data_IF_316247985464
#
_entry.id   IF_316247985464
#
_cell.length_a   1.000
_cell.length_b   1.000
_cell.length_c   1.000
_cell.angle_alpha   90.00
_cell.angle_beta   90.00
_cell.angle_gamma   90.00
#
_symmetry.space_group_name_H-M   'P 1'
#
loop_
_entity.id
_entity.type
_entity.pdbx_description
1 polymer ?
#
# COMPACT_ATOMS: atom_id res chain seq x y z
N UNK A 1 15.75 -25.00 -25.06
CA UNK A 1 17.47 -25.34 -25.09
C UNK A 1 17.27 -23.54 -23.93
N UNK A 2 17.23 -23.90 -22.75
CA UNK A 2 17.50 -24.81 -21.46
C UNK A 2 15.69 -25.11 -20.79
N UNK A 3 15.93 -26.73 -20.51
CA UNK A 3 14.44 -26.98 -19.60
C UNK A 3 14.84 -26.16 -18.57
N UNK A 4 13.39 -25.32 -18.19
CA UNK A 4 13.51 -24.75 -17.04
C UNK A 4 12.72 -26.02 -16.51
N UNK A 5 13.13 -27.38 -16.19
CA UNK A 5 12.06 -28.11 -15.53
C UNK A 5 12.69 -28.46 -14.36
N UNK A 6 13.81 -28.22 -13.49
CA UNK A 6 14.42 -28.74 -12.51
C UNK A 6 14.72 -27.51 -11.31
N UNK A 7 13.35 -26.00 -11.22
CA UNK A 7 13.73 -25.22 -10.32
C UNK A 7 13.07 -25.31 -9.02
N UNK A 8 12.52 -26.25 -8.71
CA UNK A 8 11.63 -26.18 -7.67
C UNK A 8 12.82 -27.68 -6.22
N UNK A 9 12.64 -27.04 -5.18
CA UNK A 9 13.20 -27.53 -4.32
C UNK A 9 12.46 -28.26 -3.09
N UNK A 10 12.60 -29.47 -2.42
CA UNK A 10 12.01 -29.52 -1.23
C UNK A 10 13.32 -29.89 -0.21
N UNK A 11 12.73 -28.82 0.81
CA UNK A 11 13.49 -28.90 2.51
C UNK A 11 12.90 -29.75 3.22
N UNK A 12 13.59 -30.54 4.14
CA UNK A 12 13.24 -31.13 4.58
C UNK A 12 13.80 -30.95 5.87
N UNK A 13 13.31 -30.49 7.32
CA UNK A 13 14.07 -30.02 8.69
C UNK A 13 13.10 -31.18 9.70
N UNK A 14 13.99 -31.74 10.61
CA UNK A 14 13.36 -32.89 11.47
C UNK A 14 13.73 -32.79 12.81
N UNK A 15 12.90 -32.97 13.80
CA UNK A 15 13.47 -33.04 15.39
C UNK A 15 12.94 -34.16 15.38
N UNK A 16 13.91 -35.18 16.06
CA UNK A 16 13.42 -36.47 16.31
C UNK A 16 14.30 -36.46 18.11
N UNK A 17 13.68 -37.11 19.22
CA UNK A 17 14.44 -37.21 20.16
C UNK A 17 14.69 -36.04 21.42
N UNK A 18 14.25 -34.77 20.82
CA UNK A 18 14.08 -33.47 21.33
C UNK A 18 15.38 -32.83 20.26
N UNK A 19 16.10 -33.59 19.54
CA UNK A 19 17.61 -33.49 18.78
C UNK A 19 17.05 -32.90 17.31
N UNK A 20 16.95 -32.05 17.30
CA UNK A 20 17.20 -31.16 15.46
C UNK A 20 18.38 -31.93 14.73
N UNK A 21 17.97 -32.47 13.43
CA UNK A 21 18.81 -32.77 12.89
C UNK A 21 18.97 -32.01 11.80
N UNK A 22 20.24 -31.53 10.73
CA UNK A 22 20.46 -30.40 9.95
C UNK A 22 19.23 -30.66 8.74
N UNK A 23 19.06 -29.37 8.11
CA UNK A 23 17.94 -29.37 7.09
C UNK A 23 18.14 -29.50 5.66
N UNK A 24 17.66 -30.98 5.44
CA UNK A 24 17.88 -31.91 4.34
C UNK A 24 17.48 -30.78 3.09
N UNK A 25 18.18 -30.79 1.85
CA UNK A 25 17.64 -30.37 1.04
C UNK A 25 17.91 -31.38 -0.48
N UNK A 26 16.40 -31.78 -0.91
CA UNK A 26 16.32 -32.74 -2.13
C UNK A 26 15.85 -32.02 -3.41
N UNK A 27 15.82 -32.33 -4.37
CA UNK A 27 15.99 -31.78 -5.90
C UNK A 27 14.14 -32.16 -5.96
N UNK A 28 13.71 -31.75 -7.17
CA UNK A 28 12.25 -32.48 -7.41
C UNK A 28 12.07 -33.61 -7.64
N UNK A 29 13.41 -33.66 -8.54
CA UNK A 29 13.94 -35.15 -9.11
C UNK A 29 14.04 -36.28 -8.55
N UNK A 30 14.00 -35.89 -7.13
CA UNK A 30 14.65 -36.72 -5.85
C UNK A 30 13.26 -37.06 -4.87
N UNK A 31 11.91 -36.43 -5.52
CA UNK A 31 10.68 -36.25 -4.30
C UNK A 31 10.36 -37.61 -4.01
N UNK A 32 10.48 -38.76 -4.73
CA UNK A 32 9.81 -40.42 -4.47
C UNK A 32 10.96 -40.46 -3.07
N UNK A 33 12.21 -40.63 -2.94
CA UNK A 33 13.14 -40.05 -1.94
C UNK A 33 12.66 -39.17 -0.96
N UNK A 34 12.64 -38.15 -0.99
CA UNK A 34 12.02 -37.23 -0.13
C UNK A 34 11.04 -37.30 0.55
N UNK A 35 9.92 -37.73 0.00
CA UNK A 35 8.56 -38.67 0.20
C UNK A 35 8.43 -39.58 1.51
N UNK A 36 9.41 -41.09 0.54
CA UNK A 36 9.76 -42.46 1.53
C UNK A 36 10.29 -41.87 2.59
N UNK A 37 11.40 -40.87 3.19
CA UNK A 37 11.89 -40.35 4.58
C UNK A 37 10.75 -39.71 5.25
N UNK A 38 9.98 -39.22 4.49
CA UNK A 38 9.08 -38.46 5.55
C UNK A 38 7.59 -39.53 6.20
N UNK A 39 7.38 -39.88 4.65
CA UNK A 39 6.61 -41.32 5.12
C UNK A 39 7.18 -42.59 6.58
N UNK A 40 8.55 -42.44 6.14
CA UNK A 40 8.89 -43.39 7.44
C UNK A 40 9.06 -42.91 9.05
N UNK A 41 8.72 -41.68 8.97
CA UNK A 41 8.28 -41.24 10.60
C UNK A 41 7.34 -41.56 11.16
N UNK A 42 7.21 -41.75 11.91
CA UNK A 42 5.68 -42.26 12.67
C UNK A 42 4.68 -41.35 13.05
N UNK A 43 4.95 -39.81 13.16
CA UNK A 43 4.01 -39.20 13.56
C UNK A 43 3.25 -38.00 12.49
N UNK A 44 3.69 -38.40 11.07
CA UNK A 44 3.93 -37.86 10.23
C UNK A 44 2.30 -38.53 9.84
N UNK A 45 0.78 -37.65 9.61
CA UNK A 45 0.06 -37.56 9.33
C UNK A 45 -0.52 -38.71 8.09
N UNK A 46 -1.18 -39.73 8.51
CA UNK A 46 -1.39 -40.89 7.39
C UNK A 46 -2.68 -40.88 7.39
N UNK A 47 -3.51 -40.86 7.91
CA UNK A 47 -4.88 -40.60 7.96
C UNK A 47 -5.72 -39.30 8.47
N UNK A 48 -6.72 -39.07 8.27
CA UNK A 48 -7.43 -38.35 9.02
C UNK A 48 -7.92 -38.50 10.29
N UNK A 49 -7.42 -37.67 11.15
CA UNK A 49 -7.58 -37.63 12.85
C UNK A 49 -8.36 -36.24 13.06
N UNK A 50 -9.31 -36.76 13.75
CA UNK A 50 -10.41 -35.50 14.17
C UNK A 50 -9.27 -34.27 15.11
N UNK A 51 -9.15 -33.27 14.74
CA UNK A 51 -9.25 -31.75 15.81
C UNK A 51 -10.35 -32.44 17.30
N UNK A 52 -10.14 -31.79 18.38
CA UNK A 52 -10.92 -31.65 19.23
C UNK A 52 -10.84 -30.18 19.30
N UNK A 53 -12.15 -29.15 18.65
CA UNK A 53 -12.39 -28.19 18.51
C UNK A 53 -13.37 -28.34 20.45
N UNK A 54 -12.93 -27.00 21.19
CA UNK A 54 -14.06 -27.02 22.32
C UNK A 54 -14.81 -26.53 21.73
N UNK A 55 -15.91 -26.99 22.56
CA UNK A 55 -17.29 -26.72 22.77
C UNK A 55 -17.53 -25.27 23.23
N UNK A 56 -18.26 -24.96 22.88
CA UNK A 56 -18.75 -23.55 23.12
C UNK A 56 -19.32 -23.02 24.41
N UNK A 57 -19.77 -23.97 24.87
CA UNK A 57 -19.79 -23.74 26.75
C UNK A 57 -17.85 -23.78 27.53
N UNK A 58 -16.92 -24.76 26.72
CA UNK A 58 -15.95 -24.66 27.61
C UNK A 58 -15.28 -23.16 26.82
N UNK A 59 -15.50 -22.69 25.92
CA UNK A 59 -15.22 -21.47 25.48
C UNK A 59 -15.34 -20.20 26.39
N UNK A 60 -16.17 -20.23 27.08
CA UNK A 60 -16.89 -19.11 28.25
C UNK A 60 -16.56 -19.97 29.61
N UNK A 61 -16.05 -20.73 30.15
CA UNK A 61 -15.86 -21.37 31.31
C UNK A 61 -13.94 -20.80 31.15
N UNK A 62 -14.11 -20.18 31.90
CA UNK A 62 -12.76 -18.81 31.92
C UNK A 62 -12.18 -19.25 33.52
N UNK A 63 -12.94 -20.46 33.70
CA UNK A 63 -12.56 -21.32 34.83
C UNK A 63 -11.28 -22.21 35.00
N UNK A 64 -9.86 -21.92 36.19
CA UNK A 64 -9.36 -22.47 36.71
C UNK A 64 -8.14 -22.59 35.75
N UNK A 65 -7.07 -21.77 35.48
CA UNK A 65 -5.54 -22.13 35.38
C UNK A 65 -5.63 -23.47 36.37
N UNK A 66 -6.11 -24.68 36.13
CA UNK A 66 -5.65 -26.02 36.78
C UNK A 66 -4.31 -26.47 36.42
N UNK A 67 -3.35 -25.77 36.45
CA UNK A 67 -1.67 -26.03 36.77
C UNK A 67 -1.42 -27.80 37.09
N UNK A 68 -3.01 -28.32 37.03
CA UNK A 68 -3.07 -29.58 37.32
C UNK A 68 -1.40 -30.23 35.96
N UNK A 69 -0.18 -29.47 36.23
CA UNK A 69 0.89 -30.38 36.00
C UNK A 69 0.60 -31.90 36.47
N UNK A 70 0.03 -32.43 35.39
CA UNK A 70 0.00 -33.98 35.21
C UNK A 70 1.10 -33.92 34.44
N UNK A 71 2.33 -34.73 35.22
CA UNK A 71 3.50 -35.72 34.84
C UNK A 71 2.86 -36.58 33.27
N UNK A 72 2.58 -35.78 31.99
CA UNK A 72 2.54 -36.60 30.77
C UNK A 72 3.78 -36.70 30.57
N UNK A 73 4.07 -37.73 31.39
CA UNK A 73 5.35 -38.92 30.69
C UNK A 73 6.11 -37.91 29.64
N UNK A 74 7.24 -37.43 30.27
CA UNK A 74 8.47 -36.51 29.16
C UNK A 74 8.86 -37.07 28.20
N UNK A 75 7.91 -37.74 27.30
CA UNK A 75 8.59 -38.03 25.75
C UNK A 75 8.99 -36.78 25.18
N UNK A 76 10.11 -36.59 24.48
CA UNK A 76 10.58 -35.55 23.71
C UNK A 76 9.44 -35.38 22.14
N UNK A 77 8.79 -34.58 22.09
CA UNK A 77 8.12 -34.24 21.22
C UNK A 77 8.73 -34.13 19.24
N UNK A 78 8.57 -35.44 19.27
CA UNK A 78 9.34 -35.22 17.62
C UNK A 78 8.56 -34.18 16.54
N UNK A 79 8.88 -33.72 15.58
CA UNK A 79 8.50 -32.47 15.07
C UNK A 79 9.31 -32.69 13.20
N UNK A 80 8.23 -32.43 12.59
CA UNK A 80 8.67 -32.71 10.85
C UNK A 80 8.46 -31.19 9.94
N UNK A 81 9.49 -30.26 9.40
CA UNK A 81 8.70 -29.31 8.93
C UNK A 81 9.15 -29.22 7.41
N UNK A 82 8.41 -29.83 6.79
CA UNK A 82 8.55 -29.60 4.74
C UNK A 82 8.62 -28.60 4.34
N UNK A 83 9.30 -27.53 3.91
CA UNK A 83 8.89 -26.88 2.74
C UNK A 83 9.24 -27.18 1.24
N UNK A 84 8.35 -27.19 0.31
CA UNK A 84 8.04 -27.58 -0.77
C UNK A 84 8.30 -25.85 -1.68
N UNK A 85 9.27 -25.72 -2.54
CA UNK A 85 9.36 -24.52 -3.39
C UNK A 85 8.93 -25.50 -5.02
N UNK A 86 7.80 -24.88 -5.56
CA UNK A 86 7.87 -25.47 -6.68
C UNK A 86 6.51 -24.71 -7.81
N UNK A 87 6.59 -24.54 -8.52
CA UNK A 87 5.42 -23.69 -9.36
C UNK A 87 4.67 -24.94 -10.47
N UNK A 88 5.04 -26.16 -10.09
CA UNK A 88 4.56 -27.21 -11.08
C UNK A 88 3.27 -27.75 -10.05
N UNK A 89 1.77 -27.72 -10.91
CA UNK A 89 1.01 -28.06 -10.12
C UNK A 89 1.02 -29.53 -9.60
N UNK A 90 1.51 -30.43 -10.90
CA UNK A 90 1.54 -31.74 -11.24
C UNK A 90 2.51 -32.07 -10.01
N UNK A 91 3.71 -31.79 -9.26
CA UNK A 91 4.06 -31.78 -8.17
C UNK A 91 3.51 -31.69 -6.90
N UNK A 92 3.35 -30.12 -7.18
CA UNK A 92 2.21 -29.82 -5.64
C UNK A 92 1.08 -30.92 -5.41
N UNK A 93 0.12 -31.61 -6.25
CA UNK A 93 -0.53 -31.92 -5.81
C UNK A 93 -0.04 -33.65 -6.04
N UNK A 94 0.47 -33.77 -6.46
CA UNK A 94 1.44 -35.15 -5.99
C UNK A 94 1.81 -35.02 -4.45
N UNK A 95 2.41 -33.93 -4.24
CA UNK A 95 3.14 -33.79 -2.37
C UNK A 95 1.87 -33.92 -2.06
N UNK A 96 0.48 -33.06 -2.07
CA UNK A 96 -0.35 -33.19 -1.16
C UNK A 96 -0.93 -34.58 -1.41
N UNK A 97 -0.63 -35.20 -2.06
CA UNK A 97 -1.30 -36.52 -2.15
C UNK A 97 -1.32 -37.54 -1.17
N UNK A 98 0.08 -37.57 -0.60
CA UNK A 98 0.32 -38.10 0.49
C UNK A 98 0.61 -37.99 1.70
N UNK A 99 -0.52 -37.02 2.21
CA UNK A 99 -1.10 -36.21 3.19
C UNK A 99 -2.94 -36.89 3.52
N UNK A 100 -2.94 -36.65 4.42
CA UNK A 100 -4.82 -36.73 4.65
C UNK A 100 -5.17 -35.08 4.41
N UNK A 101 -5.40 -34.54 3.45
CA UNK A 101 -5.42 -33.21 3.49
C UNK A 101 -7.14 -32.94 2.25
N UNK A 102 -8.02 -32.21 2.80
CA UNK A 102 -9.10 -32.08 2.59
C UNK A 102 -9.21 -31.72 0.99
N UNK A 103 -10.64 -31.96 0.37
CA UNK A 103 -9.55 -31.98 -1.54
C UNK A 103 -9.99 -30.21 -1.78
N UNK A 104 -10.94 -29.46 -0.72
CA UNK A 104 -10.61 -27.78 -0.80
C UNK A 104 -9.65 -27.22 -0.72
N UNK A 105 -8.59 -27.44 0.30
CA UNK A 105 -7.27 -26.83 0.75
C UNK A 105 -6.62 -27.46 -0.52
N UNK A 106 -6.98 -29.00 -1.14
CA UNK A 106 -5.85 -29.09 -2.73
C UNK A 106 -6.67 -28.12 -3.60
N UNK A 107 -7.70 -27.96 -3.97
CA UNK A 107 -8.11 -27.02 -5.18
C UNK A 107 -7.67 -25.63 -5.31
N UNK A 108 -7.55 -25.06 -3.64
CA UNK A 108 -6.99 -24.18 -3.22
C UNK A 108 -5.43 -23.95 -3.81
N UNK A 109 -4.62 -24.35 -3.14
CA UNK A 109 -3.50 -24.56 -3.23
C UNK A 109 -2.90 -24.69 -4.46
N UNK A 110 -3.57 -25.15 -5.76
CA UNK A 110 -3.19 -25.66 -6.84
C UNK A 110 -3.90 -24.32 -7.48
N UNK A 111 -5.59 -23.80 -7.54
CA UNK A 111 -5.32 -22.92 -7.92
C UNK A 111 -5.15 -21.56 -7.98
N UNK A 112 -4.51 -21.53 -6.78
CA UNK A 112 -3.58 -20.01 -6.75
C UNK A 112 -4.54 -18.67 -6.44
N UNK A 113 -5.71 -18.94 -6.58
CA UNK A 113 -6.81 -17.52 -6.51
C UNK A 113 -6.82 -17.08 -5.32
N UNK A 114 -6.85 -18.03 -4.21
CA UNK A 114 -6.73 -17.19 -2.98
C UNK A 114 -6.66 -16.33 -2.66
N UNK A 115 -6.68 -14.84 -2.72
CA UNK A 115 -6.06 -13.94 -3.08
C UNK A 115 -5.69 -13.09 -1.46
N UNK A 116 -6.69 -13.95 -0.47
CA UNK A 116 -6.83 -13.85 1.24
C UNK A 116 -5.89 -14.14 1.80
N UNK A 117 -5.46 -13.39 2.58
CA UNK A 117 -4.74 -13.81 4.48
C UNK A 117 -5.59 -14.33 4.54
N UNK A 118 -5.74 -15.70 4.95
CA UNK A 118 -6.69 -16.85 6.41
C UNK A 118 -6.21 -17.81 6.21
N UNK A 119 -7.04 -17.96 7.37
CA UNK A 119 -7.14 -19.39 8.52
C UNK A 119 -8.12 -19.84 8.19
N UNK A 120 -7.89 -21.31 8.07
CA UNK A 120 -9.10 -22.09 8.20
C UNK A 120 -8.51 -23.34 8.80
N UNK A 121 -9.61 -23.62 9.60
CA UNK A 121 -9.76 -24.89 10.65
C UNK A 121 -10.27 -25.87 9.90
N UNK A 122 -9.42 -27.29 9.51
CA UNK A 122 -10.51 -28.53 9.05
C UNK A 122 -10.05 -29.39 10.05
N UNK A 123 -11.21 -29.28 11.01
CA UNK A 123 -11.37 -30.49 11.86
C UNK A 123 -11.28 -31.83 11.95
N UNK A 124 -11.92 -32.39 11.14
CA UNK A 124 -12.28 -33.70 10.43
C UNK A 124 -11.36 -34.50 9.78
N UNK A 125 -10.21 -33.30 9.39
CA UNK A 125 -9.29 -33.36 8.80
C UNK A 125 -7.80 -33.72 9.77
N UNK A 126 -7.80 -32.94 10.51
CA UNK A 126 -6.38 -32.75 11.90
C UNK A 126 -5.69 -31.87 11.51
N UNK A 127 -6.16 -31.00 10.64
CA UNK A 127 -5.43 -29.24 10.57
C UNK A 127 -5.93 -28.47 10.31
N UNK A 128 -4.60 -27.13 10.35
CA UNK A 128 -5.16 -25.85 10.13
C UNK A 128 -4.45 -25.46 8.93
N UNK A 129 -5.17 -24.82 7.76
CA UNK A 129 -4.66 -24.33 6.71
C UNK A 129 -4.24 -22.67 6.85
N UNK A 130 -3.42 -22.17 6.79
CA UNK A 130 -2.55 -20.78 6.79
C UNK A 130 -2.13 -20.37 5.55
N UNK A 131 -2.92 -19.54 5.11
CA UNK A 131 -2.65 -18.79 3.42
C UNK A 131 -1.80 -17.05 3.94
N UNK A 132 -0.57 -16.98 3.75
CA UNK A 132 -0.19 -16.03 3.86
C UNK A 132 0.60 -14.89 2.51
N UNK A 133 0.45 -14.03 2.06
CA UNK A 133 0.89 -13.24 1.19
C UNK A 133 2.54 -13.22 1.81
N UNK A 134 3.69 -13.38 1.56
CA UNK A 134 4.66 -12.97 1.38
C UNK A 134 5.60 -12.25 0.45
N UNK A 135 6.74 -11.46 0.72
CA UNK A 135 7.38 -10.43 -0.49
C UNK A 135 7.84 -11.49 -1.35
N UNK A 136 8.54 -11.17 -2.75
CA UNK A 136 8.86 -12.07 -3.49
C UNK A 136 10.51 -11.40 -3.61
N UNK A 137 11.38 -12.48 -3.56
CA UNK A 137 12.81 -12.50 -3.39
C UNK A 137 13.32 -11.67 -5.13
N UNK A 138 13.48 -10.47 -4.94
CA UNK A 138 14.20 -9.82 -5.79
C UNK A 138 15.41 -10.30 -6.07
N UNK A 139 16.42 -10.16 -7.06
CA UNK A 139 17.69 -10.50 -7.06
C UNK A 139 18.09 -9.21 -7.83
N UNK A 140 17.06 -8.25 -8.35
CA UNK A 140 17.88 -6.96 -9.02
C UNK A 140 17.13 -6.42 -9.55
N UNK A 141 15.86 -5.73 -9.35
CA UNK A 141 15.40 -4.43 -10.01
C UNK A 141 14.68 -3.17 -9.09
N UNK A 142 15.38 -2.36 -8.24
CA UNK A 142 15.23 -0.99 -8.00
C UNK A 142 14.00 -0.03 -9.24
N UNK A 143 12.66 -0.72 -9.40
CA UNK A 143 11.59 -0.46 -9.99
C UNK A 143 10.44 -0.81 -10.72
N UNK A 144 10.66 -2.24 -10.18
CA UNK A 144 9.72 -2.88 -10.36
C UNK A 144 7.77 -2.65 -10.09
N UNK A 145 7.20 -1.32 -10.33
CA UNK A 145 6.10 -1.44 -9.06
C UNK A 145 4.99 -1.97 -9.18
N UNK A 146 4.98 -3.31 -9.59
CA UNK A 146 3.85 -4.11 -9.59
C UNK A 146 4.29 -5.61 -9.37
N UNK A 147 5.26 -5.89 -8.12
CA UNK A 147 5.88 -7.22 -8.06
C UNK A 147 4.35 -7.92 -7.25
N UNK A 148 3.98 -9.23 -7.96
CA UNK A 148 2.48 -9.94 -7.29
C UNK A 148 3.40 -10.83 -6.09
N UNK A 149 2.26 -10.13 -5.11
CA UNK A 149 3.00 -11.01 -3.69
C UNK A 149 2.67 -12.80 -4.14
N UNK A 150 3.48 -13.45 -3.59
CA UNK A 150 4.24 -14.85 -3.10
C UNK A 150 3.38 -15.38 -2.35
N UNK A 151 2.33 -16.00 -2.86
CA UNK A 151 1.50 -16.91 -1.84
C UNK A 151 2.49 -18.11 -1.73
N UNK A 152 2.31 -18.34 0.16
CA UNK A 152 2.73 -19.45 0.85
C UNK A 152 0.69 -20.07 1.83
N UNK A 153 1.21 -20.87 1.23
CA UNK A 153 0.78 -22.02 2.06
C UNK A 153 1.01 -22.69 3.32
N UNK A 154 0.50 -22.89 4.48
CA UNK A 154 1.10 -23.61 5.69
C UNK A 154 -0.29 -24.73 6.17
N UNK A 155 0.15 -25.80 5.80
CA UNK A 155 -0.88 -27.01 6.38
C UNK A 155 -0.09 -27.38 7.42
N UNK A 156 -0.52 -26.71 8.90
CA UNK A 156 -0.32 -27.57 10.09
C UNK A 156 -1.25 -28.54 10.87
N UNK A 157 -0.12 -29.41 11.10
CA UNK A 157 -0.87 -30.81 11.84
C UNK A 157 -0.27 -30.50 13.80
N UNK A 158 -0.29 -31.13 14.09
CA UNK A 158 0.44 -31.21 15.77
C UNK A 158 1.68 -31.27 15.97
N UNK A 159 1.83 -32.27 14.75
CA UNK A 159 3.40 -32.64 15.26
C UNK A 159 4.24 -32.76 13.27
N UNK A 160 3.49 -31.77 12.50
CA UNK A 160 3.87 -31.96 11.26
C UNK A 160 3.33 -30.63 10.28
N UNK A 161 4.31 -30.00 10.19
CA UNK A 161 4.56 -28.76 9.49
C UNK A 161 4.38 -28.64 7.80
N UNK A 162 3.24 -28.23 6.84
CA UNK A 162 3.85 -28.18 5.52
C UNK A 162 4.01 -26.80 5.33
N UNK A 163 4.59 -26.48 4.51
CA UNK A 163 4.68 -24.88 4.08
C UNK A 163 5.10 -24.71 2.63
N UNK A 164 3.97 -24.73 1.53
CA UNK A 164 4.39 -24.77 -0.04
C UNK A 164 4.06 -23.37 -0.45
N UNK A 165 5.31 -22.90 -1.39
CA UNK A 165 5.03 -21.88 -2.02
C UNK A 165 5.55 -22.17 -3.46
N UNK A 166 5.15 -20.99 -4.50
CA UNK A 166 5.61 -21.02 -5.84
C UNK A 166 7.07 -20.48 -6.20
N UNK A 167 7.08 -19.47 -5.86
CA UNK A 167 8.11 -18.76 -6.05
C UNK A 167 8.66 -18.05 -4.99
N UNK A 168 10.64 -18.04 -5.01
CA UNK A 168 11.30 -17.65 -4.10
C UNK A 168 10.84 -16.14 -2.98
N UNK A 169 10.92 -16.48 -1.43
CA UNK A 169 10.35 -15.20 -0.91
C UNK A 169 11.80 -14.24 -0.53
N UNK A 170 10.84 -13.36 -0.01
CA UNK A 170 12.27 -12.36 0.52
C UNK A 170 12.59 -12.74 1.75
N UNK A 171 13.82 -12.82 1.93
CA UNK A 171 14.51 -13.36 3.41
C UNK A 171 14.27 -14.85 3.58
N UNK A 172 13.55 -15.48 2.63
CA UNK A 172 13.88 -17.04 2.85
C UNK A 172 15.08 -17.83 3.70
N UNK A 173 16.12 -17.16 2.93
CA UNK A 173 17.41 -17.96 3.77
C UNK A 173 17.62 -17.56 5.46
N UNK A 174 17.13 -16.38 5.54
CA UNK A 174 16.87 -15.55 6.97
C UNK A 174 16.11 -16.34 7.89
N UNK A 175 14.80 -16.75 7.35
CA UNK A 175 13.53 -17.51 7.74
C UNK A 175 14.00 -18.67 8.16
N UNK A 176 14.86 -19.43 6.75
CA UNK A 176 15.44 -20.58 7.69
C UNK A 176 16.06 -21.04 9.09
N UNK A 177 17.32 -19.73 8.58
CA UNK A 177 18.31 -20.08 9.53
C UNK A 177 17.60 -19.93 11.44
N UNK A 178 16.25 -18.88 10.78
CA UNK A 178 15.76 -18.51 12.21
C UNK A 178 15.31 -20.07 12.98
N UNK A 179 14.77 -20.61 12.00
CA UNK A 179 13.75 -21.49 12.19
C UNK A 179 14.34 -23.34 12.77
N UNK A 180 16.15 -23.01 11.85
CA UNK A 180 16.82 -23.95 12.77
C UNK A 180 17.23 -23.92 14.16
N UNK A 181 17.46 -22.06 14.51
CA UNK A 181 18.15 -22.03 15.61
C UNK A 181 16.86 -21.88 16.42
N UNK A 182 15.29 -21.90 16.15
CA UNK A 182 14.38 -21.95 17.08
C UNK A 182 14.57 -23.43 17.64
N UNK A 183 14.24 -24.22 16.38
CA UNK A 183 14.42 -25.75 16.54
C UNK A 183 15.26 -26.63 17.79
N UNK A 184 16.13 -25.71 17.74
CA UNK A 184 17.60 -26.22 18.27
C UNK A 184 17.56 -25.34 19.98
N UNK A 185 16.40 -24.64 20.17
CA UNK A 185 16.79 -23.77 21.37
C UNK A 185 15.94 -24.02 21.96
N UNK A 186 14.57 -24.70 21.47
CA UNK A 186 13.20 -25.42 21.77
C UNK A 186 13.68 -26.12 22.72
N UNK A 187 13.04 -26.16 24.28
CA UNK A 187 12.86 -27.11 25.46
C UNK A 187 12.44 -28.16 24.37
N UNK A 188 12.77 -29.75 24.82
CA UNK A 188 12.51 -31.16 23.88
C UNK A 188 10.53 -31.48 24.39
N UNK A 189 10.49 -30.93 25.26
CA UNK A 189 8.94 -31.21 25.60
C UNK A 189 7.47 -30.06 25.07
N UNK A 190 8.49 -28.99 24.93
CA UNK A 190 7.57 -28.01 23.59
C UNK A 190 6.61 -28.28 22.55
N UNK A 191 6.08 -28.53 22.12
CA UNK A 191 5.15 -28.00 21.17
C UNK A 191 5.58 -27.43 20.11
N UNK A 192 6.34 -27.85 18.64
CA UNK A 192 7.09 -26.34 18.01
C UNK A 192 6.33 -26.01 16.87
N UNK A 193 5.31 -26.49 16.82
CA UNK A 193 4.19 -26.19 15.72
C UNK A 193 3.84 -24.66 15.83
N UNK A 194 3.22 -24.04 16.87
CA UNK A 194 2.25 -22.86 17.44
C UNK A 194 3.81 -21.85 17.16
N UNK A 195 5.21 -21.97 17.66
CA UNK A 195 6.51 -21.37 17.65
C UNK A 195 6.47 -21.07 16.39
N UNK A 196 6.61 -22.13 15.30
CA UNK A 196 7.31 -22.00 13.71
C UNK A 196 6.44 -21.00 13.42
N UNK A 197 4.69 -21.76 13.71
CA UNK A 197 3.80 -20.87 12.41
C UNK A 197 4.06 -18.97 13.13
N UNK A 198 3.68 -18.80 14.22
CA UNK A 198 4.03 -17.72 14.56
C UNK A 198 5.69 -17.06 14.17
N UNK A 199 6.56 -17.56 14.27
CA UNK A 199 7.81 -16.77 13.75
C UNK A 199 7.93 -16.76 12.66
N UNK A 200 7.15 -17.92 11.66
CA UNK A 200 6.80 -17.87 9.76
C UNK A 200 6.21 -16.38 9.44
N UNK A 201 4.73 -16.29 10.08
CA UNK A 201 4.12 -15.28 10.17
C UNK A 201 4.65 -14.02 10.43
N UNK A 202 5.17 -14.01 11.39
CA UNK A 202 6.13 -12.56 12.40
C UNK A 202 7.28 -11.99 11.13
N UNK A 203 7.61 -13.43 10.37
CA UNK A 203 9.28 -13.03 9.70
C UNK A 203 8.11 -12.69 8.08
N UNK A 204 6.91 -13.00 7.80
CA UNK A 204 6.79 -12.64 6.36
C UNK A 204 5.86 -11.42 6.95
N UNK A 205 5.44 -10.61 7.81
CA UNK A 205 4.61 -9.32 8.32
C UNK A 205 5.99 -8.95 8.53
N UNK A 206 7.05 -9.02 9.01
CA UNK A 206 8.22 -8.11 8.83
C UNK A 206 9.01 -7.28 7.89
N UNK A 207 9.11 -8.67 6.65
CA UNK A 207 9.56 -8.08 5.39
C UNK A 207 8.61 -6.97 4.82
N UNK A 208 6.85 -7.05 5.12
CA UNK A 208 6.11 -6.19 4.70
C UNK A 208 6.40 -4.79 5.29
N UNK A 209 7.00 -4.67 6.71
CA UNK A 209 6.87 -3.59 7.57
C UNK A 209 8.60 -2.54 7.04
N UNK A 210 8.96 -3.07 5.94
CA UNK A 210 9.92 -2.49 5.55
C UNK A 210 9.66 -1.33 4.66
N UNK A 211 8.49 -1.59 3.93
CA UNK A 211 8.14 -0.69 2.56
C UNK A 211 7.51 0.77 3.20
N UNK A 212 6.43 0.95 4.25
CA UNK A 212 5.81 2.02 4.84
C UNK A 212 6.71 3.04 4.92
N UNK A 213 8.20 2.96 5.51
CA UNK A 213 8.68 3.77 5.83
C UNK A 213 9.56 4.52 4.67
N UNK A 214 9.47 3.99 3.61
CA UNK A 214 10.08 4.63 2.26
C UNK A 214 9.09 5.49 1.50
N UNK A 215 7.33 5.29 1.44
CA UNK A 215 6.16 5.68 1.21
C UNK A 215 6.18 6.69 1.74
N UNK A 216 5.95 7.01 3.59
CA UNK A 216 5.63 7.95 3.71
C UNK A 216 6.96 9.22 3.77
N UNK A 217 8.22 8.76 3.64
CA UNK A 217 8.90 9.82 3.07
C UNK A 217 8.73 10.54 1.70
N UNK A 218 8.63 9.94 1.03
CA UNK A 218 7.88 10.08 -0.35
C UNK A 218 6.67 11.23 -0.37
N UNK A 219 5.80 10.46 0.46
CA UNK A 219 4.47 11.67 0.93
C UNK A 219 5.12 13.01 1.83
N UNK A 220 5.86 12.98 2.70
CA UNK A 220 6.61 14.23 2.91
C UNK A 220 7.33 15.19 2.21
N UNK A 221 8.06 14.44 1.33
CA UNK A 221 8.64 15.11 0.57
C UNK A 221 7.64 15.56 -1.09
N UNK A 222 6.57 15.18 -0.57
CA UNK A 222 5.28 15.97 -2.00
C UNK A 222 4.59 17.04 -1.28
N UNK A 223 4.69 17.03 0.28
CA UNK A 223 3.95 18.06 1.15
C UNK A 223 4.97 19.05 0.87
N UNK A 224 6.11 18.73 1.10
CA UNK A 224 7.29 20.30 0.99
C UNK A 224 7.26 20.75 0.17
N UNK A 225 7.26 20.20 -1.38
CA UNK A 225 7.12 20.55 -2.88
C UNK A 225 5.84 21.18 -2.93
N UNK A 226 4.46 20.93 -2.23
CA UNK A 226 3.15 22.02 -2.30
C UNK A 226 3.48 23.23 -2.10
N UNK A 227 4.69 23.52 -0.67
CA UNK A 227 4.80 25.22 -0.07
C UNK A 227 5.75 25.77 -1.12
N UNK A 228 6.89 25.09 -2.20
CA UNK A 228 7.64 25.27 -2.80
C UNK A 228 7.07 25.89 -4.50
N UNK A 229 6.50 25.20 -4.60
CA UNK A 229 5.63 25.18 -6.45
C UNK A 229 5.98 26.39 -7.11
N UNK A 230 6.21 26.89 -7.78
CA UNK A 230 6.21 28.18 -8.77
C UNK A 230 5.21 27.87 -9.66
N UNK A 231 4.67 28.95 -9.86
CA UNK A 231 2.87 29.07 -10.77
C UNK A 231 3.36 28.30 -12.41
N UNK A 232 4.42 27.29 -12.28
CA UNK A 232 4.31 26.85 -13.75
C UNK A 232 3.29 25.58 -13.99
N UNK A 233 2.64 25.58 -15.26
CA UNK A 233 1.53 24.80 -15.23
C UNK A 233 1.76 23.07 -15.44
N UNK A 234 3.26 23.07 -15.90
CA UNK A 234 3.79 21.99 -15.88
C UNK A 234 4.34 20.98 -14.53
N UNK A 235 4.69 22.25 -13.88
CA UNK A 235 4.91 21.15 -12.39
C UNK A 235 3.61 20.94 -11.05
N UNK A 236 2.50 21.79 -11.88
CA UNK A 236 1.00 21.37 -11.38
C UNK A 236 0.69 20.22 -11.55
N UNK A 237 0.87 19.49 -13.05
CA UNK A 237 0.34 18.73 -13.32
C UNK A 237 1.41 17.38 -13.22
N UNK A 238 2.85 17.78 -13.07
CA UNK A 238 3.55 16.34 -12.19
C UNK A 238 3.50 16.31 -10.89
N UNK A 239 2.92 17.36 -10.28
CA UNK A 239 2.88 17.17 -8.28
C UNK A 239 1.70 16.56 -8.46
N UNK A 240 0.30 16.98 -9.43
CA UNK A 240 -0.86 16.17 -9.17
C UNK A 240 -0.61 14.45 -9.67
N UNK A 241 -0.09 14.05 -10.96
CA UNK A 241 0.13 12.83 -11.12
C UNK A 241 1.07 11.93 -10.34
N UNK A 242 1.83 12.77 -8.84
CA UNK A 242 2.60 12.23 -7.97
C UNK A 242 2.04 12.29 -6.79
N UNK A 243 1.00 12.77 -6.22
CA UNK A 243 -0.02 12.98 -4.98
C UNK A 243 -1.06 11.71 -5.83
N UNK A 244 -1.42 11.71 -7.33
CA UNK A 244 -2.45 10.45 -7.33
C UNK A 244 -1.59 8.85 -7.40
N UNK A 245 -0.14 9.07 -7.87
CA UNK A 245 0.18 8.08 -7.66
C UNK A 245 0.85 7.36 -6.09
N UNK A 246 1.28 8.30 -5.48
CA UNK A 246 1.11 7.71 -3.79
C UNK A 246 0.20 7.53 -3.37
N UNK A 247 -1.08 8.03 -3.54
CA UNK A 247 -2.29 7.73 -3.15
C UNK A 247 -2.82 6.17 -3.77
N UNK A 248 -2.37 5.61 -4.47
CA UNK A 248 -2.35 4.69 -4.81
C UNK A 248 -1.25 3.55 -4.42
N UNK A 249 -0.51 3.82 -4.76
CA UNK A 249 0.62 3.04 -3.90
C UNK A 249 0.46 3.02 -2.33
N UNK A 250 -0.33 3.58 -1.59
CA UNK A 250 -0.88 3.90 -0.40
C UNK A 250 -1.74 3.40 0.15
N UNK A 251 -2.53 2.95 -0.88
CA UNK A 251 -3.74 2.28 -0.92
C UNK A 251 -3.59 1.08 -1.02
N UNK A 252 -2.71 0.64 -2.04
CA UNK A 252 -2.13 -0.68 -2.30
C UNK A 252 -1.33 -1.46 -0.43
N UNK A 253 -0.34 -0.76 -0.32
CA UNK A 253 0.21 -1.43 1.08
C UNK A 253 -0.72 -0.99 2.44
N UNK A 254 -1.62 -0.19 2.23
CA UNK A 254 -2.52 -0.56 3.02
C UNK A 254 -3.24 -1.43 3.28
N UNK A 255 -4.00 -1.91 1.62
CA UNK A 255 -4.95 -3.32 2.02
C UNK A 255 -4.17 -4.18 2.30
N UNK A 256 -3.11 -4.40 2.31
CA UNK A 256 -2.01 -5.22 2.12
C UNK A 256 -1.98 -6.10 3.95
N UNK A 257 -1.56 -4.53 4.46
CA UNK A 257 -1.59 -4.55 6.12
C UNK A 257 -2.92 -5.61 6.65
N UNK A 258 -4.29 -4.55 6.07
CA UNK A 258 -5.59 -4.65 6.24
C UNK A 258 -5.42 -6.07 6.70
N UNK A 259 -5.31 -7.40 5.48
CA UNK A 259 -5.47 -8.39 4.79
C UNK A 259 -4.40 -9.39 6.30
N UNK A 260 -3.26 -8.75 6.49
CA UNK A 260 -2.43 -9.21 8.11
C UNK A 260 -2.78 -9.11 8.94
N UNK A 261 -3.50 -7.90 9.34
CA UNK A 261 -4.46 -7.63 10.35
C UNK A 261 -5.64 -8.94 10.89
N UNK A 262 -6.44 -9.01 9.87
CA UNK A 262 -7.39 -10.03 9.70
C UNK A 262 -6.84 -10.98 10.00
N UNK A 263 -5.64 -12.11 9.49
CA UNK A 263 -5.33 -13.14 9.72
C UNK A 263 -4.86 -12.53 11.19
N UNK A 264 -3.76 -11.90 11.88
CA UNK A 264 -3.38 -12.47 13.01
C UNK A 264 -4.84 -12.12 14.07
N UNK A 265 -5.95 -11.62 13.51
CA UNK A 265 -6.73 -11.24 14.40
C UNK A 265 -7.28 -12.97 14.41
N UNK A 266 -7.74 -13.46 13.69
CA UNK A 266 -7.79 -15.02 13.76
C UNK A 266 -7.77 -16.23 14.36
N UNK A 267 -6.10 -15.74 14.11
CA UNK A 267 -5.52 -16.72 15.04
C UNK A 267 -5.01 -16.26 16.43
N UNK A 268 -5.94 -14.70 16.71
CA UNK A 268 -6.40 -14.50 18.04
C UNK A 268 -7.50 -14.52 18.71
N UNK A 269 -8.31 -15.59 17.95
CA UNK A 269 -9.70 -16.16 18.38
C UNK A 269 -9.45 -17.23 19.24
N UNK A 270 -10.54 -16.80 20.27
CA UNK A 270 -10.37 -18.09 21.76
C UNK A 270 -10.58 -19.48 21.05
N UNK A 271 -11.33 -19.87 19.91
CA UNK A 271 -11.06 -20.82 19.06
C UNK A 271 -9.40 -21.56 18.64
N UNK A 272 -9.39 -20.80 18.28
CA UNK A 272 -7.35 -20.80 17.39
C UNK A 272 -6.80 -20.95 19.01
N UNK A 273 -7.02 -20.22 20.21
CA UNK A 273 -5.64 -20.57 21.16
C UNK A 273 -6.12 -21.60 21.88
N UNK A 274 -7.45 -22.78 22.04
CA UNK A 274 -7.56 -23.67 22.50
C UNK A 274 -7.10 -25.21 21.36
N UNK A 275 -6.47 -24.72 19.92
CA UNK A 275 -5.86 -25.54 18.79
C UNK A 275 -4.13 -25.11 19.25
N UNK A 276 -3.62 -26.53 18.46
CA UNK A 276 -2.37 -26.30 18.89
C UNK A 276 -1.45 -25.33 18.33
N UNK A 277 -2.03 -24.43 17.27
CA UNK A 277 -1.44 -23.21 17.14
C UNK A 277 -1.10 -22.15 17.45
N UNK A 278 -2.16 -22.13 18.82
CA UNK A 278 -1.51 -20.41 19.63
C UNK A 278 -2.28 -20.94 20.71
N UNK A 279 -2.16 -22.53 21.29
CA UNK A 279 -2.51 -22.96 22.67
C UNK A 279 -1.16 -22.98 23.47
N UNK A 280 0.36 -22.20 23.10
CA UNK A 280 1.60 -22.15 23.77
C UNK A 280 1.56 -20.48 23.86
N UNK A 281 1.40 -20.20 25.28
CA UNK A 281 1.29 -18.19 26.07
C UNK A 281 2.71 -17.83 25.15
N UNK A 282 4.24 -18.45 24.68
CA UNK A 282 5.00 -17.98 24.05
C UNK A 282 4.49 -17.30 22.70
N UNK A 283 3.53 -18.30 21.93
CA UNK A 283 3.24 -18.20 20.46
C UNK A 283 2.24 -17.10 20.75
N UNK A 284 1.09 -17.00 21.56
CA UNK A 284 0.10 -16.16 22.00
C UNK A 284 0.44 -14.34 22.01
N UNK A 285 1.72 -14.43 22.67
CA UNK A 285 2.45 -13.56 23.44
C UNK A 285 3.07 -12.44 22.37
N UNK A 286 3.64 -13.32 21.31
CA UNK A 286 4.38 -12.84 19.70
C UNK A 286 3.13 -12.77 19.11
N UNK A 287 1.91 -13.07 18.72
CA UNK A 287 1.04 -12.38 17.85
C UNK A 287 0.51 -11.39 18.20
N UNK A 288 0.42 -11.33 19.83
CA UNK A 288 -0.21 -9.98 20.25
C UNK A 288 0.49 -8.79 20.37
N UNK A 289 1.82 -9.03 20.32
CA UNK A 289 3.18 -7.84 20.02
C UNK A 289 3.23 -7.99 18.32
N UNK A 290 2.77 -8.63 17.58
CA UNK A 290 3.03 -8.70 16.17
C UNK A 290 1.81 -7.57 15.83
N UNK A 291 0.76 -8.32 16.06
CA UNK A 291 -0.76 -7.22 15.91
C UNK A 291 -0.98 -5.94 16.28
N UNK A 292 0.11 -5.74 17.55
CA UNK A 292 0.28 -4.31 18.11
C UNK A 292 1.32 -3.09 17.01
N UNK A 293 2.17 -4.08 17.10
CA UNK A 293 3.04 -3.44 15.78
C UNK A 293 2.71 -3.68 14.40
N UNK A 294 1.58 -4.13 13.99
CA UNK A 294 1.16 -4.24 12.34
C UNK A 294 -0.20 -2.35 12.56
N UNK A 295 -1.04 -3.31 13.89
CA UNK A 295 -1.69 -1.60 13.73
C UNK A 295 -1.12 -0.27 14.01
N UNK A 296 0.15 -0.53 14.52
CA UNK A 296 1.00 0.94 14.70
C UNK A 296 1.42 1.39 13.65
N UNK A 297 2.04 0.49 12.11
CA UNK A 297 2.32 0.59 10.86
C UNK A 297 0.96 1.02 10.06
N UNK A 298 -0.12 0.65 10.70
CA UNK A 298 -1.61 0.79 9.67
C UNK A 298 -1.75 2.53 10.09
N UNK A 299 -1.30 2.70 11.21
CA UNK A 299 -1.59 4.32 11.87
C UNK A 299 -0.65 5.34 10.97
N UNK A 300 0.45 4.78 10.88
CA UNK A 300 1.10 5.43 10.34
C UNK A 300 1.04 6.03 8.72
N UNK A 301 0.85 4.79 8.26
CA UNK A 301 -0.14 4.94 6.60
C UNK A 301 -1.50 5.91 6.51
N UNK A 302 -2.38 5.35 7.63
CA UNK A 302 -3.22 6.07 7.62
C UNK A 302 -2.73 7.95 7.89
N UNK A 303 -1.84 8.33 8.96
CA UNK A 303 -1.69 9.68 8.92
C UNK A 303 -0.71 9.86 7.51
N UNK A 304 0.25 9.45 6.91
CA UNK A 304 0.85 9.83 5.56
C UNK A 304 -0.63 10.00 4.71
N UNK A 305 -1.70 9.41 4.82
CA UNK A 305 -2.88 9.85 3.90
C UNK A 305 -3.04 11.34 4.03
N UNK A 306 -3.59 11.14 5.34
CA UNK A 306 -3.63 12.79 5.47
C UNK A 306 -3.45 13.97 5.32
N UNK A 307 -2.03 13.23 5.29
CA UNK A 307 -0.67 14.41 4.83
C UNK A 307 -1.02 14.56 3.30
N UNK A 308 -0.91 13.47 2.82
CA UNK A 308 -1.41 13.48 1.05
C UNK A 308 -2.66 14.30 0.90
N UNK A 309 -3.45 14.05 1.39
CA UNK A 309 -4.83 15.14 1.36
C UNK A 309 -4.52 16.35 1.69
N UNK A 310 -3.98 16.50 2.87
CA UNK A 310 -3.72 18.04 3.05
C UNK A 310 -2.97 18.19 2.07
N UNK A 311 -1.73 17.79 1.52
CA UNK A 311 -0.98 18.37 0.45
C UNK A 311 -2.21 18.86 -0.86
N UNK A 312 -3.01 18.03 -1.40
CA UNK A 312 -3.78 18.01 -2.41
C UNK A 312 -4.65 19.39 -2.54
N UNK A 313 -5.24 19.53 -1.11
CA UNK A 313 -6.04 20.15 -0.45
C UNK A 313 -4.89 21.86 -0.81
N UNK A 314 -3.92 22.11 0.21
CA UNK A 314 -3.18 22.83 -0.01
C UNK A 314 -2.36 23.35 -1.46
N UNK A 315 -2.30 22.35 -2.31
CA UNK A 315 -2.42 22.72 -3.72
C UNK A 315 -3.48 23.61 -4.16
N UNK A 316 -4.49 23.07 -3.96
CA UNK A 316 -5.89 23.86 -4.67
C UNK A 316 -6.37 24.98 -4.10
N UNK A 317 -6.24 25.14 -3.04
CA UNK A 317 -6.25 26.98 -2.56
C UNK A 317 -5.14 27.39 -2.87
N UNK A 318 -3.80 26.84 -3.08
CA UNK A 318 -3.21 27.85 -3.88
C UNK A 318 -3.02 28.38 -4.86
N UNK A 319 -3.38 27.61 -5.69
CA UNK A 319 -4.08 27.66 -7.14
C UNK A 319 -5.07 28.68 -7.20
N UNK A 320 -6.17 28.28 -6.60
CA UNK A 320 -7.43 29.22 -6.12
C UNK A 320 -7.21 30.49 -5.76
N UNK A 321 -6.31 31.10 -4.45
CA UNK A 321 -6.11 31.98 -3.99
C UNK A 321 -5.55 32.57 -5.45
N UNK A 322 -4.54 32.31 -6.08
CA UNK A 322 -3.62 32.95 -7.59
C UNK A 322 -4.68 33.05 -8.53
N UNK A 323 -5.99 32.09 -9.09
CA UNK A 323 -6.81 32.49 -9.60
C UNK A 323 -7.21 34.08 -9.18
N UNK A 324 -7.89 33.72 -8.12
CA UNK A 324 -8.59 35.26 -7.16
C UNK A 324 -7.77 36.32 -7.30
N UNK A 325 -6.47 36.64 -7.19
CA UNK A 325 -5.87 37.50 -7.48
C UNK A 325 -5.84 38.00 -9.22
N UNK A 326 -5.52 37.47 -10.03
CA UNK A 326 -5.05 37.75 -11.34
C UNK A 326 -6.72 37.85 -11.88
N UNK A 327 -7.97 37.09 -11.20
CA UNK A 327 -9.03 38.13 -11.58
C UNK A 327 -9.47 39.17 -11.04
N UNK A 328 -9.06 39.46 -9.60
CA UNK A 328 -9.01 41.27 -9.19
C UNK A 328 -8.39 42.23 -9.96
N UNK A 329 -6.86 41.81 -10.59
CA UNK A 329 -6.33 42.19 -11.34
C UNK A 329 -6.95 42.45 -12.87
N UNK A 330 -7.65 41.63 -13.46
CA UNK A 330 -8.13 41.60 -14.84
C UNK A 330 -9.40 42.50 -14.32
N UNK A 331 -10.35 42.29 -13.55
CA UNK A 331 -11.44 43.16 -13.17
C UNK A 331 -11.18 44.41 -13.11
N UNK A 332 -10.00 44.88 -12.41
CA UNK A 332 -9.25 46.56 -12.37
C UNK A 332 -8.81 46.96 -13.57
N UNK A 333 -8.51 46.37 -14.48
CA UNK A 333 -8.29 46.69 -15.89
C UNK A 333 -9.00 46.61 -16.81
N UNK A 334 -10.13 45.67 -16.70
CA UNK A 334 -11.48 45.85 -17.63
C UNK A 334 -12.21 46.92 -17.02
N UNK A 335 -12.31 47.45 -15.22
CA UNK A 335 -12.97 48.55 -15.20
C UNK A 335 -12.15 49.91 -15.68
N UNK A 336 -10.43 49.90 -16.09
CA UNK A 336 -10.07 51.13 -16.71
C UNK A 336 -10.68 51.11 -17.98
N UNK A 337 -10.17 49.78 -18.72
CA UNK A 337 -10.75 49.82 -20.25
C UNK A 337 -12.17 49.96 -20.57
N UNK A 338 -13.00 50.37 -19.71
CA UNK A 338 -14.54 50.33 -19.75
C UNK A 338 -14.30 51.76 -19.65
N UNK A 339 -14.09 52.64 -18.67
CA UNK A 339 -14.17 54.09 -18.48
C UNK A 339 -13.04 54.48 -20.11
N UNK A 340 -11.84 54.23 -20.04
CA UNK A 340 -11.40 54.65 -21.72
C UNK A 340 -12.28 54.29 -22.95
N UNK A 341 -13.21 53.18 -22.89
CA UNK A 341 -14.05 53.17 -24.28
C UNK A 341 -15.23 54.33 -24.23
N UNK A 342 -15.54 54.48 -22.67
CA UNK A 342 -17.10 55.27 -22.45
C UNK A 342 -16.39 56.98 -23.09
N UNK A 343 -15.24 57.29 -22.84
CA UNK A 343 -14.59 58.53 -23.08
C UNK A 343 -14.54 58.96 -24.95
N UNK A 344 -14.08 57.63 -25.06
CA UNK A 344 -13.93 57.65 -26.69
C UNK A 344 -15.09 57.22 -27.41
N UNK A 345 -16.52 56.63 -26.90
CA UNK A 345 -17.18 56.37 -28.14
C UNK A 345 -18.02 57.91 -28.45
N UNK A 346 -18.23 59.08 -27.68
CA UNK A 346 -18.79 60.17 -28.78
C UNK A 346 -17.56 60.41 -29.35
N UNK A 347 -16.62 60.66 -28.97
CA UNK A 347 -15.71 61.13 -29.99
C UNK A 347 -15.27 60.51 -31.33
N UNK A 348 -15.69 58.75 -31.36
CA UNK A 348 -15.90 57.89 -32.65
C UNK A 348 -17.15 58.53 -33.85
N UNK A 349 -18.51 59.33 -32.72
CA UNK A 349 -19.36 59.30 -33.91
C UNK A 349 -18.87 60.90 -34.39
N UNK A 350 -18.44 61.79 -34.34
CA UNK A 350 -17.52 62.72 -34.82
C UNK A 350 -17.34 62.61 -35.97
N UNK A 351 -16.50 61.87 -36.35
CA UNK A 351 -15.58 61.56 -37.66
C UNK A 351 -16.44 60.81 -38.31
N UNK A 352 -16.84 59.94 -37.50
CA UNK A 352 -18.27 59.33 -38.49
C UNK A 352 -19.17 59.57 -39.16
N UNK A 353 -19.99 61.13 -38.38
CA UNK A 353 -20.80 62.01 -39.18
C UNK A 353 -19.88 62.53 -40.32
N UNK A 354 -18.66 62.86 -40.17
CA UNK A 354 -17.94 63.15 -41.76
C UNK A 354 -17.65 61.49 -42.68
N UNK A 355 -17.96 60.53 -42.74
CA UNK A 355 -17.89 59.81 -43.57
C UNK A 355 -19.12 59.36 -43.93
N UNK A 356 -20.39 59.55 -43.38
CA UNK A 356 -21.62 59.24 -43.39
C UNK A 356 -21.93 60.57 -44.43
N UNK A 357 -22.15 60.15 -46.01
CA UNK A 357 -21.97 61.39 -46.89
C UNK A 357 -23.63 62.01 -46.54
N UNK A 358 -23.34 62.99 -45.66
CA UNK A 358 -24.68 63.85 -44.55
C UNK A 358 -23.98 65.06 -45.15
N UNK A 359 -24.81 66.00 -45.02
CA UNK A 359 -24.33 67.50 -44.94
C UNK A 359 -23.98 67.83 -43.65
N UNK A 360 -23.08 68.04 -43.82
CA UNK A 360 -22.35 68.17 -42.22
C UNK A 360 -22.45 69.94 -41.65
N UNK A 361 -22.54 70.34 -40.81
CA UNK A 361 -22.34 71.79 -40.42
C UNK A 361 -20.89 72.39 -40.38
N UNK A 362 -20.78 73.48 -41.59
CA UNK A 362 -19.64 74.32 -42.03
C UNK A 362 -19.45 73.63 -42.98
N UNK A 363 -19.93 72.89 -44.10
CA UNK A 363 -19.08 72.10 -45.14
C UNK A 363 -18.94 73.20 -46.03
N UNK A 364 -19.79 74.36 -46.08
CA UNK A 364 -19.66 75.58 -47.35
C UNK A 364 -18.81 76.43 -46.53
N UNK A 365 -18.05 76.59 -45.52
CA UNK A 365 -17.79 77.34 -45.02
C UNK A 365 -15.74 77.29 -45.53
N UNK A 366 -15.06 78.72 -46.40
CA UNK A 366 -13.98 78.52 -47.19
C UNK A 366 -13.41 78.30 -46.34
N UNK A 367 -13.09 78.25 -44.93
CA UNK A 367 -11.92 77.87 -44.04
C UNK A 367 -11.85 76.99 -42.97
N UNK A 368 -10.86 76.44 -43.14
CA UNK A 368 -9.76 75.21 -42.42
C UNK A 368 -10.29 75.47 -40.94
N UNK A 369 -10.48 77.09 -40.28
CA UNK A 369 -10.79 77.29 -39.42
C UNK A 369 -12.27 76.49 -38.42
N UNK A 370 -12.90 76.20 -38.73
CA UNK A 370 -14.60 75.79 -38.41
C UNK A 370 -13.79 74.16 -38.12
N UNK A 371 -13.27 73.07 -38.98
CA UNK A 371 -13.00 72.04 -38.83
C UNK A 371 -11.87 71.87 -37.88
N UNK A 372 -10.80 72.64 -37.94
CA UNK A 372 -9.77 72.88 -36.77
C UNK A 372 -10.20 73.25 -35.58
N UNK A 373 -11.41 73.95 -35.18
CA UNK A 373 -12.06 73.86 -34.43
C UNK A 373 -12.97 73.00 -33.76
N UNK A 374 -13.83 72.26 -34.46
CA UNK A 374 -14.35 71.05 -33.91
C UNK A 374 -13.05 69.86 -33.31
N UNK A 375 -11.86 69.87 -34.41
CA UNK A 375 -10.80 68.88 -33.76
C UNK A 375 -10.21 69.38 -32.60
N UNK A 376 -9.82 70.12 -32.17
CA UNK A 376 -9.31 70.74 -31.32
C UNK A 376 -9.91 70.78 -29.85
N UNK A 377 -11.56 71.00 -30.05
CA UNK A 377 -12.64 70.58 -29.03
C UNK A 377 -12.55 69.25 -28.79
N UNK A 378 -12.68 68.55 -29.48
CA UNK A 378 -13.01 66.99 -29.77
C UNK A 378 -11.54 66.26 -28.78
N UNK A 379 -9.90 66.47 -29.02
CA UNK A 379 -9.06 66.52 -28.91
C UNK A 379 -9.15 66.95 -27.46
N UNK A 380 -9.35 67.74 -26.98
CA UNK A 380 -9.41 68.74 -25.21
C UNK A 380 -10.53 67.99 -24.51
N UNK A 381 -11.75 67.37 -25.35
CA UNK A 381 -12.23 66.55 -24.42
C UNK A 381 -12.13 65.26 -24.35
N UNK A 382 -10.79 64.78 -25.19
CA UNK A 382 -10.21 63.32 -25.50
C UNK A 382 -9.37 63.36 -24.16
N UNK A 383 -8.52 64.48 -23.98
CA UNK A 383 -7.27 64.13 -23.72
C UNK A 383 -7.77 65.18 -21.82
N UNK A 384 -8.42 65.63 -21.77
CA UNK A 384 -9.47 66.02 -20.44
C UNK A 384 -10.28 64.22 -20.02
N UNK A 385 -11.14 64.10 -20.68
CA UNK A 385 -11.64 62.72 -20.13
C UNK A 385 -10.62 61.71 -19.86
N UNK A 386 -9.51 61.51 -20.62
CA UNK A 386 -8.64 60.40 -20.44
C UNK A 386 -7.60 60.95 -19.02
N UNK A 387 -8.09 62.07 -18.18
CA UNK A 387 -7.11 62.17 -16.68
C UNK A 387 -7.31 61.07 -16.00
N UNK A 388 -9.38 60.81 -15.62
CA UNK A 388 -9.70 60.37 -14.38
C UNK A 388 -9.04 58.88 -15.15
N UNK A 389 -9.20 57.94 -15.99
CA UNK A 389 -8.32 56.68 -16.02
C UNK A 389 -7.30 56.18 -16.01
N UNK A 390 -6.34 57.43 -16.72
CA UNK A 390 -4.71 57.51 -16.47
C UNK A 390 -4.29 57.35 -14.72
N UNK A 391 -5.35 58.72 -14.13
CA UNK A 391 -5.22 58.69 -12.59
C UNK A 391 -5.52 57.55 -11.85
N UNK A 392 -6.23 56.49 -12.04
CA UNK A 392 -7.13 55.61 -11.53
C UNK A 392 -5.85 54.24 -12.20
N UNK A 393 -5.58 54.10 -13.10
CA UNK A 393 -4.50 53.21 -13.68
C UNK A 393 -3.04 53.62 -12.77
N UNK A 394 -2.75 54.79 -12.67
CA UNK A 394 -1.09 55.42 -12.25
C UNK A 394 -1.54 54.88 -10.25
N UNK A 395 -2.99 55.22 -9.73
CA UNK A 395 -2.94 54.95 -8.15
C UNK A 395 -3.10 53.58 -8.02
N UNK A 396 -3.74 52.94 -9.00
CA UNK A 396 -3.69 51.25 -8.57
C UNK A 396 -2.50 50.89 -8.17
N UNK A 397 -2.61 50.88 -6.94
CA UNK A 397 -1.86 49.67 -5.71
C UNK A 397 -2.21 48.15 -6.56
N UNK A 398 -1.63 47.35 -6.87
CA UNK A 398 -2.02 45.81 -6.86
C UNK A 398 -2.21 45.48 -5.40
N UNK A 399 -3.34 44.90 -5.23
CA UNK A 399 -3.23 44.30 -3.44
C UNK A 399 -2.10 43.74 -3.54
N UNK A 400 -1.35 44.03 -2.14
CA UNK A 400 -0.33 43.79 -1.68
C UNK A 400 -0.45 42.19 -2.03
N UNK A 401 0.09 41.49 -2.71
CA UNK A 401 0.32 40.02 -2.71
C UNK A 401 1.20 39.11 -1.75
N UNK A 402 -0.08 38.24 -1.44
CA UNK A 402 -0.29 37.97 -0.01
C UNK A 402 1.06 36.71 -0.02
N UNK A 403 1.56 36.77 -1.41
CA UNK A 403 2.77 35.83 -2.37
C UNK A 403 4.08 36.61 -1.16
N UNK A 404 4.72 36.18 -0.03
CA UNK A 404 5.88 36.80 0.36
C UNK A 404 7.22 36.74 -0.31
N UNK A 405 7.80 38.21 -0.29
CA UNK A 405 8.73 38.34 -1.62
C UNK A 405 9.75 37.68 -1.80
N UNK A 406 9.75 36.44 -2.08
CA UNK A 406 10.75 35.48 -2.10
C UNK A 406 10.79 35.10 -3.49
N UNK A 407 12.11 35.55 -3.93
CA UNK A 407 12.89 35.28 -5.86
C UNK A 407 12.75 35.86 -6.94
N UNK A 408 12.28 37.42 -6.15
CA UNK A 408 13.51 38.22 -7.46
C UNK A 408 15.04 38.19 -7.07
#
# INVERSE_FOLDING_TARGET
>A
MESHADTGKIRLLVRRDGVSGPMQTYKISDLAEAMSAVQSLPFVPKSHKELIIPSMAELYDEETDNTDIVDTNLKPVDFAWIELECDDDATIEKVISYFPIHSSTKEDVKSGRNDNDVAEIFPLCGYVCIHVAARHATQASLGDEGEEPVRVCMIAFERFLLTIFRRPVAGGDEVRAQMEFILSSLNPHTEPVSILVCSLITAFVKEYQKEPSSLLVEVDNVNELVLQIQPSQCDQMDLLRRIEDLRHRLTRVQTTFLAKERLIQQLLLPVMRRIFITADSGALSRYQRLLSGLLLSIEHLRKGRDVLNLSSMSLVSGVSMRLLQHCYWMDFVSTVLTEVMMVAMPISIIPGLFTMNVKVPFQESKGIMAFSMIALVAALVFFVGMIKPLFLYIRHKPPGALVPPSLS
#
